data_IF_156224056354
#
_entry.id   IF_156224056354
#
_cell.length_a   1.000
_cell.length_b   1.000
_cell.length_c   1.000
_cell.angle_alpha   90.00
_cell.angle_beta   90.00
_cell.angle_gamma   90.00
#
_symmetry.space_group_name_H-M   'P 1'
#
loop_
_entity.id
_entity.type
_entity.pdbx_description
1 polymer ?
#
# COMPACT_ATOMS: atom_id res chain seq x y z
N UNK A 1 12.06 16.64 1.01
CA UNK A 1 12.44 16.06 0.11
C UNK A 1 11.28 15.01 -0.66
N UNK A 2 10.07 14.98 0.11
CA UNK A 2 9.57 14.24 0.04
C UNK A 2 7.61 14.98 -1.19
N UNK A 3 7.96 16.17 -0.86
CA UNK A 3 7.19 17.36 -1.74
C UNK A 3 7.18 17.68 -3.33
N UNK A 4 8.46 16.54 -4.05
CA UNK A 4 9.01 16.86 -5.66
C UNK A 4 8.72 15.28 -5.78
N UNK A 5 8.38 14.35 -4.49
CA UNK A 5 8.55 12.62 -5.62
C UNK A 5 6.96 12.03 -4.38
N UNK A 6 5.40 12.67 -5.07
CA UNK A 6 4.42 12.33 -4.74
C UNK A 6 4.29 10.89 -4.78
N UNK A 7 5.10 10.32 -5.74
CA UNK A 7 5.09 8.51 -6.03
C UNK A 7 5.50 7.82 -4.79
N UNK A 8 6.06 8.47 -4.26
CA UNK A 8 6.75 7.71 -2.72
C UNK A 8 5.83 7.69 -1.76
N UNK A 9 4.73 8.31 -2.00
CA UNK A 9 3.28 8.39 -1.11
C UNK A 9 2.69 7.43 -0.97
N UNK A 10 2.83 6.17 -2.01
CA UNK A 10 2.23 4.76 -2.34
C UNK A 10 3.40 4.15 -1.51
N UNK A 11 4.48 3.88 -1.07
CA UNK A 11 4.92 3.04 0.09
C UNK A 11 4.30 3.47 1.47
N UNK A 12 3.93 4.02 1.79
CA UNK A 12 3.20 4.41 2.88
C UNK A 12 1.74 3.98 2.90
N UNK A 13 1.33 2.97 1.75
CA UNK A 13 0.47 2.25 1.77
C UNK A 13 0.01 0.74 2.76
N UNK A 14 1.47 0.43 2.89
CA UNK A 14 1.17 -0.94 3.72
C UNK A 14 1.12 -0.42 5.16
N UNK A 15 2.09 0.67 5.51
CA UNK A 15 2.22 1.22 6.98
C UNK A 15 0.40 1.45 7.63
N UNK A 16 -0.09 2.68 6.62
CA UNK A 16 -1.76 2.33 6.69
C UNK A 16 -2.45 1.42 7.17
N UNK A 17 -2.23 0.54 5.88
CA UNK A 17 -3.20 -1.16 5.99
C UNK A 17 -2.87 -2.05 7.00
N UNK A 18 -1.40 -1.90 7.34
CA UNK A 18 -0.96 -2.84 8.82
C UNK A 18 -1.25 -2.27 10.08
N UNK A 19 -1.14 -0.96 10.38
CA UNK A 19 -0.81 -0.09 11.28
C UNK A 19 -2.07 1.02 11.76
N UNK A 20 -2.28 1.53 10.58
CA UNK A 20 -3.31 2.78 10.88
C UNK A 20 -4.80 2.23 10.91
N UNK A 21 -5.00 0.86 10.15
CA UNK A 21 -6.27 0.56 10.15
C UNK A 21 -6.54 -0.52 10.90
N UNK A 22 -5.62 -0.81 11.38
CA UNK A 22 -5.50 -2.28 12.77
C UNK A 22 -6.69 -1.74 14.19
N UNK A 23 -7.09 -0.65 14.41
CA UNK A 23 -8.08 -0.21 15.11
C UNK A 23 -9.40 -0.32 14.89
N UNK A 24 -9.75 -0.38 13.56
CA UNK A 24 -11.19 -0.31 12.78
C UNK A 24 -11.01 -2.13 12.52
N UNK A 25 -10.19 -2.35 11.73
CA UNK A 25 -9.98 -3.88 11.31
C UNK A 25 -9.64 -5.04 12.13
N UNK A 26 -9.50 -4.56 13.42
CA UNK A 26 -9.61 -5.83 14.35
C UNK A 26 -10.28 -6.43 15.09
N UNK A 27 -11.11 -7.24 14.05
CA UNK A 27 -12.53 -7.70 14.72
C UNK A 27 -12.85 -8.76 14.29
N UNK A 28 -13.34 -9.78 14.97
CA UNK A 28 -13.43 -11.77 15.52
C UNK A 28 -13.86 -11.63 14.17
N UNK A 29 -15.81 -10.94 14.43
CA UNK A 29 -17.00 -10.68 13.29
C UNK A 29 -16.58 -9.70 12.43
N UNK A 30 -16.88 -9.64 11.10
CA UNK A 30 -17.83 -11.02 10.23
C UNK A 30 -17.01 -11.94 10.04
N UNK A 31 -17.69 -13.03 10.00
CA UNK A 31 -16.70 -14.26 9.42
C UNK A 31 -17.21 -14.13 7.59
N UNK A 32 -16.32 -13.96 6.93
CA UNK A 32 -16.97 -14.37 5.22
C UNK A 32 -15.57 -14.94 4.96
N UNK A 33 -16.71 -16.27 4.08
CA UNK A 33 -16.01 -17.30 3.74
C UNK A 33 -15.39 -18.53 4.49
N UNK A 34 -15.88 -18.34 5.79
CA UNK A 34 -15.16 -18.98 7.02
C UNK A 34 -13.76 -18.58 7.43
N UNK A 35 -13.35 -17.24 7.21
CA UNK A 35 -12.27 -16.79 7.84
C UNK A 35 -12.62 -15.53 8.15
N UNK A 36 -12.24 -15.03 9.70
CA UNK A 36 -12.23 -14.33 10.19
C UNK A 36 -12.02 -12.61 9.25
N UNK A 37 -12.63 -11.63 9.40
CA UNK A 37 -13.07 -10.38 8.71
C UNK A 37 -11.20 -9.80 8.50
N UNK A 38 -10.44 -10.11 9.95
CA UNK A 38 -9.36 -9.60 9.86
C UNK A 38 -8.12 -10.63 8.99
N UNK A 39 -8.01 -11.81 9.08
CA UNK A 39 -7.73 -12.62 7.88
C UNK A 39 -7.60 -12.18 6.74
N UNK A 40 -9.08 -12.01 5.98
CA UNK A 40 -8.93 -11.40 4.49
C UNK A 40 -8.47 -10.45 4.61
N UNK A 41 -8.23 -8.96 5.28
CA UNK A 41 -8.19 -7.67 5.23
C UNK A 41 -6.52 -7.88 4.89
N UNK A 42 -5.56 -8.79 6.13
CA UNK A 42 -4.35 -8.77 6.07
C UNK A 42 -3.61 -9.60 5.05
N UNK A 43 -4.61 -10.79 4.38
CA UNK A 43 -4.13 -11.29 2.75
C UNK A 43 -4.38 -10.46 1.72
N UNK A 44 -5.34 -9.14 1.48
CA UNK A 44 -5.56 -8.18 1.13
C UNK A 44 -4.22 -7.22 0.92
N UNK A 45 -4.23 -6.87 2.48
CA UNK A 45 -3.17 -5.99 2.26
C UNK A 45 -1.62 -6.52 1.86
N UNK A 46 -1.55 -7.82 2.15
CA UNK A 46 -0.33 -8.17 1.80
C UNK A 46 -0.15 -8.41 0.29
N UNK A 47 -1.25 -8.54 -0.43
CA UNK A 47 -1.44 -8.33 -2.26
C UNK A 47 -1.37 -7.14 -2.55
N UNK A 48 -2.07 -6.15 -1.98
CA UNK A 48 -1.91 -4.56 -2.46
C UNK A 48 -0.49 -4.17 -2.02
N UNK A 49 0.38 -4.67 -1.51
CA UNK A 49 1.77 -4.23 -0.45
C UNK A 49 2.95 -3.82 -2.24
N UNK A 50 3.36 -5.00 -3.01
CA UNK A 50 3.91 -5.09 -4.03
C UNK A 50 3.25 -4.43 -4.78
N UNK A 51 1.69 -4.32 -5.25
CA UNK A 51 1.05 -3.44 -5.90
C UNK A 51 1.41 -1.88 -6.14
N UNK A 52 1.30 -1.17 -4.45
CA UNK A 52 2.15 0.02 -4.15
C UNK A 52 3.18 0.40 -4.52
N UNK A 53 3.93 -0.57 -4.15
CA UNK A 53 5.82 -0.98 -4.28
C UNK A 53 6.01 -0.55 -5.95
N UNK A 54 5.24 -1.38 -6.56
CA UNK A 54 4.91 -1.41 -8.13
C UNK A 54 4.89 0.25 -8.34
N UNK A 55 4.01 0.95 -8.05
CA UNK A 55 3.08 2.08 -8.57
C UNK A 55 4.07 3.22 -8.03
N UNK A 56 4.96 3.48 -6.83
CA UNK A 56 6.34 4.15 -6.19
C UNK A 56 7.22 3.77 -7.59
N UNK A 57 7.52 2.35 -7.75
CA UNK A 57 9.03 2.04 -9.02
C UNK A 57 8.21 2.70 -10.23
N UNK A 58 7.41 2.70 -10.73
CA UNK A 58 6.75 3.30 -11.79
C UNK A 58 6.88 4.47 -11.97
N UNK A 59 6.60 5.40 -10.70
CA UNK A 59 6.38 6.60 -10.68
C UNK A 59 8.23 7.46 -10.48
N UNK A 60 9.38 6.46 -10.05
CA UNK A 60 10.03 7.36 -9.88
C UNK A 60 11.00 7.06 -11.49
N UNK A 61 10.43 5.60 -12.12
CA UNK A 61 10.95 5.41 -13.05
C UNK A 61 10.88 6.37 -14.13
N UNK A 62 9.42 7.20 -14.49
CA UNK A 62 9.07 7.94 -14.88
C UNK A 62 9.54 9.43 -14.80
N UNK A 63 10.04 9.65 -13.54
CA UNK A 63 10.49 10.63 -13.21
C UNK A 63 12.37 10.74 -13.87
N UNK A 64 13.12 9.63 -13.53
CA UNK A 64 14.14 9.42 -14.21
C UNK A 64 13.70 9.66 -15.91
N UNK A 65 13.49 9.23 -16.23
CA UNK A 65 13.34 9.47 -17.86
C UNK A 65 13.02 10.81 -18.26
N UNK A 66 12.06 11.58 -17.50
CA UNK A 66 12.35 12.99 -17.87
C UNK A 66 13.51 13.59 -17.40
N UNK A 67 14.26 13.63 -16.26
CA UNK A 67 15.65 13.98 -15.68
C UNK A 67 16.57 14.19 -16.85
N UNK A 68 16.62 12.77 -17.52
CA UNK A 68 17.76 11.50 -18.81
C UNK A 68 17.19 12.55 -20.01
N UNK A 69 16.15 13.05 -20.46
CA UNK A 69 16.32 13.68 -21.70
C UNK A 69 16.06 15.67 -21.27
N UNK A 70 16.48 16.20 -20.45
CA UNK A 70 17.07 17.54 -19.83
C UNK A 70 18.44 17.45 -20.35
#
# INVERSE_FOLDING_TARGET
MLRHRPHLLWLLVPFVLFLVALPWVNRVEPVILGLPFLSLWLLGATVLTPVAVALAWRGDQRLRRREGAE
#
